data_IF_699315994362
#
_entry.id   IF_699315994362
#
_cell.length_a   1.000
_cell.length_b   1.000
_cell.length_c   1.000
_cell.angle_alpha   90.00
_cell.angle_beta   90.00
_cell.angle_gamma   90.00
#
_symmetry.space_group_name_H-M   'P 1'
#
loop_
_entity.id
_entity.type
_entity.pdbx_description
1 polymer ?
#
# COMPACT_ATOMS: atom_id res chain seq x y z
N UNK A 1 22.22 8.83 -27.74
CA UNK A 1 21.75 8.46 -26.37
C UNK A 1 20.53 8.81 -26.21
N UNK A 2 19.25 8.15 -25.81
CA UNK A 2 17.88 8.58 -25.47
C UNK A 2 17.94 8.66 -24.26
N UNK A 3 17.71 9.69 -23.73
CA UNK A 3 16.89 10.44 -22.56
C UNK A 3 16.46 9.03 -21.94
N UNK A 4 16.44 8.82 -20.95
CA UNK A 4 15.53 7.92 -20.00
C UNK A 4 14.82 9.01 -19.14
N UNK A 5 13.71 8.97 -19.66
CA UNK A 5 12.67 9.41 -18.80
C UNK A 5 12.80 8.82 -17.48
N UNK A 6 12.52 9.95 -16.39
CA UNK A 6 12.75 9.66 -15.37
C UNK A 6 12.02 8.37 -14.66
N UNK A 7 12.15 6.88 -14.31
CA UNK A 7 11.16 5.68 -14.25
C UNK A 7 10.34 6.21 -13.14
N UNK A 8 10.42 7.61 -12.05
CA UNK A 8 9.66 7.55 -11.40
C UNK A 8 8.25 8.13 -11.65
N UNK A 9 7.82 8.89 -12.90
CA UNK A 9 6.45 8.87 -13.32
C UNK A 9 5.54 7.67 -13.59
N UNK A 10 5.94 6.78 -13.78
CA UNK A 10 5.32 5.40 -13.97
C UNK A 10 4.70 5.16 -12.78
N UNK A 11 4.39 4.95 -12.06
CA UNK A 11 4.55 4.05 -10.67
C UNK A 11 2.86 5.06 -10.01
N UNK A 12 2.81 6.40 -9.80
CA UNK A 12 2.47 7.11 -9.95
C UNK A 12 0.62 7.36 -10.65
N UNK A 13 0.88 7.33 -12.28
CA UNK A 13 0.52 7.40 -13.23
C UNK A 13 -0.62 5.55 -13.13
N UNK A 14 0.62 4.48 -12.57
CA UNK A 14 -0.18 2.98 -12.91
C UNK A 14 -1.15 3.25 -11.07
N UNK A 15 -1.13 3.85 -10.05
CA UNK A 15 -1.67 3.73 -9.37
C UNK A 15 -2.88 4.21 -9.28
N UNK A 16 -2.79 5.44 -10.11
CA UNK A 16 -4.18 6.77 -10.03
C UNK A 16 -5.02 5.86 -11.58
N UNK A 17 -4.10 5.28 -12.18
CA UNK A 17 -4.82 4.49 -13.17
C UNK A 17 -5.87 3.12 -12.39
N UNK A 18 -5.34 2.81 -11.77
CA UNK A 18 -5.75 1.29 -11.24
C UNK A 18 -7.15 1.95 -10.44
N UNK A 19 -6.53 3.04 -9.22
CA UNK A 19 -7.83 3.91 -8.29
C UNK A 19 -8.86 4.24 -9.31
N UNK A 20 -8.81 4.89 -10.36
CA UNK A 20 -9.60 5.35 -11.42
C UNK A 20 -10.44 3.72 -12.33
N UNK A 21 -10.19 2.87 -12.71
CA UNK A 21 -10.60 1.31 -12.51
C UNK A 21 -11.39 0.95 -12.15
N UNK A 22 -11.02 0.65 -10.50
CA UNK A 22 -11.85 0.47 -9.16
C UNK A 22 -13.25 0.98 -8.87
N UNK A 23 -13.06 2.21 -9.20
CA UNK A 23 -13.80 3.22 -9.11
C UNK A 23 -15.17 3.39 -9.40
N UNK A 24 -14.33 2.99 -11.17
CA UNK A 24 -15.11 3.05 -11.99
C UNK A 24 -16.12 1.75 -12.08
N UNK A 25 -15.71 0.65 -11.89
CA UNK A 25 -16.13 -0.68 -11.57
C UNK A 25 -17.05 -0.86 -10.54
N UNK A 26 -16.76 -0.11 -9.43
CA UNK A 26 -18.01 -0.10 -8.69
C UNK A 26 -18.74 0.73 -7.52
N UNK A 27 -19.90 1.38 -8.77
CA UNK A 27 -20.73 2.52 -8.39
C UNK A 27 -20.98 2.80 -7.51
N UNK A 28 -20.89 1.77 -6.06
CA UNK A 28 -21.05 2.04 -4.71
C UNK A 28 -20.10 2.57 -4.57
N UNK A 29 -18.99 2.71 -4.70
CA UNK A 29 -17.47 3.15 -4.12
C UNK A 29 -17.82 4.75 -4.45
N UNK A 30 -18.22 4.85 -5.96
CA UNK A 30 -18.38 6.27 -5.76
C UNK A 30 -19.44 6.85 -5.56
N UNK A 31 -20.49 6.55 -5.11
CA UNK A 31 -21.49 7.08 -4.23
C UNK A 31 -20.81 7.79 -2.92
N UNK A 32 -20.52 6.31 -2.26
CA UNK A 32 -19.51 7.27 -1.40
C UNK A 32 -18.61 7.99 -1.17
N UNK A 33 -17.82 7.86 -2.06
CA UNK A 33 -16.78 9.02 -2.30
C UNK A 33 -17.58 10.51 -2.67
N UNK A 34 -18.54 10.59 -3.42
CA UNK A 34 -18.69 11.90 -3.90
C UNK A 34 -19.94 12.55 -2.81
N UNK A 35 -20.07 11.18 -1.61
CA UNK A 35 -20.94 11.38 -0.27
C UNK A 35 -19.74 12.16 0.37
N UNK A 36 -18.62 11.84 0.55
CA UNK A 36 -17.51 12.58 1.57
C UNK A 36 -16.77 13.47 1.01
N UNK A 37 -16.76 13.81 -0.72
CA UNK A 37 -16.57 15.25 -0.78
C UNK A 37 -17.27 15.79 -0.91
N UNK A 38 -18.44 15.48 -0.78
CA UNK A 38 -19.60 16.96 -0.56
C UNK A 38 -19.42 17.66 0.56
N UNK A 39 -19.53 16.24 1.60
CA UNK A 39 -19.90 16.68 3.34
C UNK A 39 -17.93 17.67 3.54
N UNK A 40 -17.03 17.15 3.15
CA UNK A 40 -15.82 17.80 3.26
C UNK A 40 -15.44 19.13 2.76
N UNK A 41 -15.66 18.53 1.05
CA UNK A 41 -15.03 19.87 0.99
C UNK A 41 -16.65 20.42 -0.05
N UNK A 42 -16.66 21.55 0.93
CA UNK A 42 -18.98 22.05 0.04
C UNK A 42 -18.57 23.39 -0.95
N UNK A 43 -17.37 23.75 -0.79
CA UNK A 43 -16.69 24.94 -1.87
C UNK A 43 -15.40 24.13 -2.39
N UNK A 44 -15.24 24.46 -3.22
CA UNK A 44 -14.15 23.91 -4.08
C UNK A 44 -12.90 24.96 -4.07
N UNK A 45 -13.27 26.32 -4.40
CA UNK A 45 -12.40 27.63 -4.47
C UNK A 45 -11.50 27.93 -2.84
N UNK A 46 -11.95 27.03 -1.93
CA UNK A 46 -10.93 27.25 -0.82
C UNK A 46 -10.20 25.98 -0.29
N UNK A 47 -10.46 25.15 -1.21
CA UNK A 47 -9.68 23.65 -1.00
C UNK A 47 -8.35 24.10 -0.73
N UNK A 48 -8.01 23.50 0.59
CA UNK A 48 -6.24 23.83 0.76
C UNK A 48 -5.89 21.98 1.53
N UNK A 49 -4.26 21.67 1.31
CA UNK A 49 -4.21 20.40 2.00
C UNK A 49 -4.54 20.03 3.11
N UNK A 50 -4.72 20.98 3.90
CA UNK A 50 -5.64 20.33 5.45
C UNK A 50 -7.10 19.38 5.12
N UNK A 51 -7.65 19.68 4.11
CA UNK A 51 -8.51 19.18 3.93
C UNK A 51 -8.78 17.71 3.39
N UNK A 52 -7.39 17.03 3.20
CA UNK A 52 -6.97 16.03 2.47
C UNK A 52 -6.71 15.39 3.58
N UNK A 53 -6.41 15.77 4.83
CA UNK A 53 -6.52 14.61 5.93
C UNK A 53 -7.92 13.90 6.71
N UNK A 54 -8.48 15.13 6.29
CA UNK A 54 -10.39 14.51 6.21
C UNK A 54 -11.27 13.48 5.29
N UNK A 55 -10.29 13.29 4.61
CA UNK A 55 -10.82 12.68 3.79
C UNK A 55 -10.22 11.40 3.85
N UNK A 56 -11.09 10.75 5.19
CA UNK A 56 -10.98 9.39 5.42
C UNK A 56 -10.84 8.17 4.31
N UNK A 57 -12.21 8.22 3.39
CA UNK A 57 -12.71 7.25 2.65
C UNK A 57 -11.80 7.46 1.08
N UNK A 58 -11.91 8.75 0.61
CA UNK A 58 -10.41 8.96 -0.38
C UNK A 58 -9.32 8.17 0.21
N UNK A 59 -9.10 8.32 1.24
CA UNK A 59 -7.39 7.78 1.89
C UNK A 59 -7.52 6.55 1.57
N UNK A 60 -9.20 5.76 2.13
CA UNK A 60 -8.78 4.68 1.98
C UNK A 60 -8.81 3.57 0.91
N UNK A 61 -9.70 4.03 -0.18
CA UNK A 61 -10.05 4.11 -1.63
C UNK A 61 -8.16 3.92 -2.02
N UNK A 62 -7.26 5.21 -2.08
CA UNK A 62 -5.96 4.89 -2.74
C UNK A 62 -5.38 4.25 -1.99
N UNK A 63 -5.37 3.67 -0.68
CA UNK A 63 -4.20 2.81 0.18
C UNK A 63 -4.87 1.41 -0.44
N UNK A 64 -6.22 1.35 -0.74
CA UNK A 64 -6.61 -0.21 -1.34
C UNK A 64 -6.07 -0.22 -2.67
N UNK A 65 -6.70 0.75 -3.13
CA UNK A 65 -5.63 0.20 -4.85
C UNK A 65 -4.06 -0.16 -5.27
N UNK A 66 -3.24 1.01 -3.92
CA UNK A 66 -2.15 0.23 -4.00
C UNK A 66 -1.79 -1.13 -3.39
N UNK A 67 -2.85 -1.35 -2.40
CA UNK A 67 -2.88 -2.67 -1.83
C UNK A 67 -2.53 -3.82 -2.73
N UNK A 68 -3.61 -3.51 -4.00
CA UNK A 68 -4.05 -4.65 -4.74
C UNK A 68 -2.97 -4.64 -6.03
N UNK A 69 -2.31 -3.27 -6.18
CA UNK A 69 -1.89 -2.91 -7.59
C UNK A 69 -0.56 -2.83 -6.92
N UNK A 70 0.16 -3.10 -6.34
CA UNK A 70 1.66 -2.51 -5.71
C UNK A 70 2.50 -2.24 -7.19
N UNK A 71 3.12 -0.88 -7.11
CA UNK A 71 3.76 -0.29 -7.86
C UNK A 71 5.12 -0.83 -8.41
N UNK A 72 5.82 -1.71 -7.11
CA UNK A 72 6.46 -2.80 -7.45
C UNK A 72 6.15 -4.02 -7.27
N UNK A 73 6.00 -4.94 -8.15
CA UNK A 73 4.87 -6.68 -7.84
C UNK A 73 6.21 -7.74 -7.53
N UNK A 74 7.69 -7.29 -8.46
CA UNK A 74 8.84 -7.65 -7.89
C UNK A 74 9.45 -7.73 -6.49
N UNK A 75 9.89 -9.18 -6.12
CA UNK A 75 10.74 -9.14 -4.91
C UNK A 75 11.32 -8.29 -4.32
N UNK A 76 11.48 -7.41 -3.58
CA UNK A 76 12.08 -6.44 -2.68
C UNK A 76 13.46 -7.16 -1.89
N UNK A 77 14.24 -7.34 -3.25
CA UNK A 77 15.79 -7.76 -2.48
C UNK A 77 16.44 -7.10 -0.94
N UNK A 78 17.04 -7.69 -0.66
CA UNK A 78 17.82 -7.37 0.44
C UNK A 78 18.87 -8.04 1.38
N UNK A 79 20.04 -7.42 1.52
CA UNK A 79 21.20 -8.39 2.26
C UNK A 79 22.16 -7.73 3.11
N UNK A 80 21.72 -8.43 4.00
CA UNK A 80 22.69 -7.61 5.30
C UNK A 80 24.26 -8.68 5.47
N UNK A 81 25.17 -7.67 4.74
CA UNK A 81 26.67 -8.30 4.38
C UNK A 81 26.99 -9.21 5.34
N UNK A 82 27.46 -8.52 6.56
CA UNK A 82 28.53 -8.43 7.96
C UNK A 82 27.28 -8.80 9.02
N UNK A 83 26.25 -8.77 9.19
CA UNK A 83 25.48 -9.08 10.49
C UNK A 83 24.46 -10.00 9.53
N UNK A 84 24.36 -11.35 11.14
CA UNK A 84 23.61 -12.08 10.18
C UNK A 84 22.05 -11.52 10.91
N UNK A 85 21.20 -11.92 10.56
CA UNK A 85 19.52 -11.60 10.58
C UNK A 85 19.00 -12.44 11.44
N UNK A 86 18.67 -12.43 13.13
CA UNK A 86 17.78 -13.31 14.03
C UNK A 86 16.67 -12.83 13.66
N UNK A 87 15.62 -13.48 13.73
CA UNK A 87 14.40 -13.27 13.82
C UNK A 87 13.84 -14.12 15.25
N UNK A 88 12.93 -13.64 16.22
CA UNK A 88 12.44 -14.60 16.81
C UNK A 88 10.91 -14.58 17.07
N UNK A 89 10.54 -15.72 16.97
CA UNK A 89 8.86 -15.89 16.08
C UNK A 89 8.18 -15.47 17.76
N UNK A 90 7.32 -14.48 17.59
CA UNK A 90 6.45 -14.48 19.54
C UNK A 90 5.63 -15.56 19.82
N UNK A 91 5.05 -16.25 18.22
CA UNK A 91 3.77 -17.63 18.71
C UNK A 91 4.49 -19.00 19.26
N UNK A 92 5.92 -18.76 18.97
CA UNK A 92 6.82 -20.19 18.98
C UNK A 92 8.06 -19.92 20.46
N UNK A 93 8.14 -18.61 20.32
CA UNK A 93 9.32 -18.86 20.85
C UNK A 93 10.69 -18.87 20.21
N UNK A 94 10.51 -19.44 19.06
CA UNK A 94 11.97 -20.46 18.38
C UNK A 94 12.40 -19.05 17.40
N UNK A 95 14.15 -18.97 17.80
CA UNK A 95 15.27 -18.29 16.94
C UNK A 95 15.59 -19.03 15.64
N UNK A 96 15.16 -18.19 14.50
CA UNK A 96 15.70 -18.27 13.50
C UNK A 96 16.48 -17.28 13.11
N UNK A 97 18.14 -17.77 12.91
CA UNK A 97 19.00 -17.32 11.96
C UNK A 97 19.43 -17.31 10.74
N UNK A 98 19.48 -16.47 9.69
CA UNK A 98 19.46 -16.18 8.49
C UNK A 98 21.02 -15.70 8.46
N UNK A 99 22.32 -16.38 8.02
CA UNK A 99 23.24 -16.03 7.63
C UNK A 99 23.34 -14.52 6.94
N UNK A 100 25.02 -13.79 7.96
CA UNK A 100 25.40 -12.63 6.81
C UNK A 100 25.97 -12.89 5.47
N UNK A 101 25.02 -12.26 4.68
CA UNK A 101 25.12 -12.52 2.70
C UNK A 101 24.49 -13.29 2.05
N UNK A 102 23.20 -14.01 3.20
CA UNK A 102 22.48 -14.26 2.75
C UNK A 102 21.57 -13.04 1.77
N UNK A 103 20.94 -13.47 0.61
CA UNK A 103 19.67 -12.85 0.00
C UNK A 103 18.35 -13.19 -0.15
N UNK A 104 17.81 -12.15 1.02
CA UNK A 104 16.34 -12.34 1.52
C UNK A 104 15.56 -11.40 0.70
N UNK A 105 14.44 -11.45 0.45
CA UNK A 105 13.44 -10.64 0.06
C UNK A 105 12.10 -10.46 0.30
N UNK A 106 11.33 -9.84 0.18
CA UNK A 106 9.48 -9.26 0.62
C UNK A 106 8.79 -9.37 -0.67
N UNK A 107 7.80 -9.69 -0.66
CA UNK A 107 6.81 -9.91 -2.09
C UNK A 107 5.74 -8.69 -1.75
N UNK A 108 5.61 -7.16 -1.42
CA UNK A 108 4.48 -6.85 -1.34
C UNK A 108 3.25 -7.13 -2.26
N UNK A 109 2.92 -8.13 -3.30
CA UNK A 109 2.22 -8.78 -3.64
C UNK A 109 1.76 -10.05 -3.05
N UNK A 110 2.22 -10.54 -2.42
CA UNK A 110 2.38 -12.06 -1.53
C UNK A 110 2.15 -11.52 -0.31
N UNK A 111 2.05 -10.55 0.22
CA UNK A 111 1.83 -9.84 1.34
C UNK A 111 0.81 -9.61 1.49
N UNK A 112 0.24 -8.28 0.91
CA UNK A 112 -1.01 -7.79 0.41
C UNK A 112 -2.13 -8.65 0.23
N UNK A 113 -1.63 -9.68 -0.51
CA UNK A 113 -2.62 -10.75 -0.58
C UNK A 113 -3.12 -11.88 0.56
N UNK A 114 -2.16 -11.90 1.41
CA UNK A 114 -1.97 -13.09 2.37
C UNK A 114 -3.14 -13.16 3.19
N UNK A 115 -4.21 -14.02 3.16
CA UNK A 115 -5.55 -14.19 3.85
C UNK A 115 -5.13 -14.17 5.77
N UNK A 116 -4.25 -14.70 5.86
CA UNK A 116 -4.41 -14.18 7.48
C UNK A 116 -3.76 -12.74 8.30
N UNK A 117 -3.77 -11.71 6.86
CA UNK A 117 -3.46 -10.52 7.05
C UNK A 117 -4.79 -9.95 6.64
N UNK A 118 -5.08 -9.94 5.76
CA UNK A 118 -6.33 -9.82 5.12
C UNK A 118 -7.82 -10.08 4.48
N UNK A 119 -7.67 -11.15 5.50
CA UNK A 119 -8.85 -12.13 5.27
C UNK A 119 -9.29 -13.42 3.57
N UNK A 120 -10.04 -13.73 3.57
CA UNK A 120 -10.53 -14.51 2.52
C UNK A 120 -10.83 -13.35 1.63
N UNK A 121 -11.41 -12.68 1.47
CA UNK A 121 -11.61 -10.43 0.83
C UNK A 121 -10.34 -10.62 0.27
N UNK A 122 -9.11 -11.07 1.05
CA UNK A 122 -8.18 -10.02 0.18
C UNK A 122 -7.63 -9.78 -0.90
N UNK A 123 -8.48 -10.76 -1.92
CA UNK A 123 -8.22 -10.21 -3.61
C UNK A 123 -9.32 -9.08 -3.92
N UNK A 124 -10.50 -9.19 -3.08
CA UNK A 124 -11.45 -7.71 -3.54
C UNK A 124 -10.86 -6.52 -3.57
N UNK A 125 -11.59 -5.59 -3.71
CA UNK A 125 -11.41 -3.66 -3.40
C UNK A 125 -12.16 -3.61 -2.70
N UNK A 126 -12.04 -3.63 -1.43
CA UNK A 126 -13.22 -3.33 0.05
C UNK A 126 -12.08 -1.99 0.38
N UNK A 127 -12.47 -0.66 0.15
CA UNK A 127 -11.78 0.06 0.63
C UNK A 127 -12.27 0.30 2.04
N UNK A 128 -13.51 0.08 2.12
CA UNK A 128 -13.88 -0.06 4.33
C UNK A 128 -13.16 -0.93 5.46
N UNK A 129 -11.98 -1.26 4.62
CA UNK A 129 -11.23 -2.47 5.35
C UNK A 129 -10.32 -1.22 6.29
N UNK A 130 -9.87 -0.35 5.79
CA UNK A 130 -9.12 0.62 6.30
C UNK A 130 -9.36 1.86 7.21
N UNK A 131 -10.53 1.64 6.99
CA UNK A 131 -11.29 2.44 8.20
C UNK A 131 -12.15 1.21 9.16
N UNK A 132 -12.47 0.31 8.81
CA UNK A 132 -13.08 -0.71 9.98
C UNK A 132 -12.18 -1.17 10.76
N UNK A 133 -10.80 -1.85 10.17
CA UNK A 133 -9.47 -2.08 10.61
C UNK A 133 -8.54 -1.41 10.68
N UNK A 134 -7.69 -0.29 11.65
CA UNK A 134 -6.69 0.65 11.28
C UNK A 134 -5.34 -0.25 11.67
N UNK A 135 -5.40 -1.25 12.25
CA UNK A 135 -4.38 -2.17 12.49
C UNK A 135 -3.51 -3.08 11.22
N UNK A 136 -4.54 -3.02 10.05
CA UNK A 136 -4.23 -3.65 8.74
C UNK A 136 -2.93 -2.42 8.08
N UNK A 137 -2.87 -1.06 8.38
CA UNK A 137 -1.63 -0.08 8.37
C UNK A 137 -0.30 -1.18 8.07
N UNK A 138 -0.40 -1.86 9.28
CA UNK A 138 1.06 -2.56 9.65
C UNK A 138 1.50 -3.62 8.79
N UNK A 139 0.99 -4.49 8.14
CA UNK A 139 0.86 -4.94 6.99
C UNK A 139 0.87 -4.44 5.65
N UNK A 140 0.72 -3.44 5.50
CA UNK A 140 0.69 -2.28 4.05
C UNK A 140 2.04 -2.06 3.78
N UNK A 141 2.48 -2.72 2.86
CA UNK A 141 3.80 -2.55 2.27
C UNK A 141 4.25 -1.91 1.02
N UNK A 142 3.59 -1.12 0.45
CA UNK A 142 3.07 -0.28 -1.00
C UNK A 142 4.70 0.55 -1.24
N UNK A 143 4.74 0.94 -0.31
CA UNK A 143 6.09 1.44 -0.21
C UNK A 143 7.84 1.02 0.44
N UNK A 144 7.57 -0.13 0.40
CA UNK A 144 8.26 -1.13 1.08
C UNK A 144 8.21 -0.73 2.75
N UNK A 145 9.10 -1.27 3.96
CA UNK A 145 9.47 -0.47 5.00
C UNK A 145 10.90 -0.69 5.42
N UNK A 146 11.36 -0.18 6.41
CA UNK A 146 12.72 -0.26 7.16
C UNK A 146 13.73 0.92 6.51
N UNK A 147 14.56 0.60 6.69
CA UNK A 147 16.06 1.68 6.19
C UNK A 147 15.92 1.59 4.89
N UNK A 148 15.19 0.86 3.97
CA UNK A 148 15.45 0.90 2.49
C UNK A 148 13.52 1.22 2.07
N UNK A 149 12.99 1.79 2.50
CA UNK A 149 11.34 2.20 2.06
C UNK A 149 11.65 3.37 1.03
N UNK A 150 10.56 3.21 0.39
CA UNK A 150 10.32 4.90 -0.61
C UNK A 150 10.94 6.18 0.17
N UNK A 151 11.41 6.94 -0.70
CA UNK A 151 12.02 8.35 -0.56
C UNK A 151 10.86 9.02 -0.90
N UNK A 152 10.28 8.52 -1.73
CA UNK A 152 8.80 9.86 -2.73
C UNK A 152 7.43 9.97 -1.65
#
# INVERSE_FOLDING_TARGET
MRKRTPLTLHIPAHSLTCCLYHLLANPDEVHKLKAELRTTIPNVTKLSVAHFDDLLYLGAMIQEAVRLHPGVMARQVRISPEVPIVYENPGTQKQYVVPSGTVTSMSPLDTHMHPAAFGDDAYMFRPQRWIDEPTLREYFIGFSRGARNCLG
#
